data_IF_809018849019
#
_entry.id   IF_809018849019
#
_cell.length_a   1.000
_cell.length_b   1.000
_cell.length_c   1.000
_cell.angle_alpha   90.00
_cell.angle_beta   90.00
_cell.angle_gamma   90.00
#
_symmetry.space_group_name_H-M   'P 1'
#
loop_
_entity.id
_entity.type
_entity.pdbx_description
1 polymer ?
#
# COMPACT_ATOMS: atom_id res chain seq x y z
N UNK A 1 0.43 -10.61 1.16
CA UNK A 1 -0.39 -8.99 1.20
C UNK A 1 -2.10 -9.21 0.33
N UNK A 2 -3.02 -9.30 1.29
CA UNK A 2 -4.14 -8.66 0.33
C UNK A 2 -4.32 -7.70 -1.00
N UNK A 3 -4.64 -8.18 -1.51
CA UNK A 3 -5.24 -6.80 -2.71
C UNK A 3 -6.51 -6.58 -2.77
N UNK A 4 -7.43 -7.79 -2.51
CA UNK A 4 -8.78 -7.77 -3.07
C UNK A 4 -9.20 -8.45 -2.34
N UNK A 5 -11.24 -8.38 -2.40
CA UNK A 5 -11.82 -9.45 -1.31
C UNK A 5 -11.27 -10.86 -1.58
N UNK A 6 -11.24 -11.69 -2.22
CA UNK A 6 -11.19 -12.82 -1.73
C UNK A 6 -9.66 -13.43 -1.59
N UNK A 7 -8.69 -12.48 -1.33
CA UNK A 7 -7.40 -12.08 -0.61
C UNK A 7 -7.32 -12.34 0.52
N UNK A 8 -8.34 -11.37 1.37
CA UNK A 8 -8.51 -11.48 2.57
C UNK A 8 -8.42 -12.68 3.53
N UNK A 9 -9.49 -13.12 3.29
CA UNK A 9 -9.69 -15.05 4.39
C UNK A 9 -8.29 -15.80 3.67
N UNK A 10 -7.91 -15.79 2.60
CA UNK A 10 -6.24 -16.51 2.62
C UNK A 10 -5.43 -16.02 3.20
N UNK A 11 -4.77 -14.83 3.75
CA UNK A 11 -4.21 -14.33 4.25
C UNK A 11 -4.09 -14.51 5.69
N UNK A 12 -5.57 -14.45 6.11
CA UNK A 12 -5.84 -14.44 7.27
C UNK A 12 -5.95 -16.24 7.57
N UNK A 13 -5.66 -17.06 7.05
CA UNK A 13 -5.47 -18.67 7.24
C UNK A 13 -3.87 -18.87 6.96
N UNK A 14 -3.24 -17.86 6.69
CA UNK A 14 -2.09 -18.20 6.39
C UNK A 14 -1.12 -17.65 7.75
N UNK A 15 -1.52 -16.76 8.36
CA UNK A 15 -1.22 -15.67 9.43
C UNK A 15 -1.81 -16.74 10.48
N UNK A 16 -2.29 -17.78 10.43
CA UNK A 16 -3.27 -18.07 11.99
C UNK A 16 -1.71 -19.29 12.30
N UNK A 17 -1.34 -19.83 10.64
CA UNK A 17 -0.12 -20.96 11.01
C UNK A 17 1.10 -20.14 11.10
N UNK A 18 1.77 -18.95 10.56
CA UNK A 18 3.19 -18.43 10.05
C UNK A 18 2.60 -17.66 10.91
N UNK A 19 1.86 -16.93 11.15
CA UNK A 19 1.80 -15.32 11.99
C UNK A 19 2.82 -15.15 12.92
N UNK A 20 3.58 -13.49 13.04
CA UNK A 20 4.02 -13.28 14.36
C UNK A 20 3.43 -13.42 15.35
N UNK A 21 3.88 -13.94 16.19
CA UNK A 21 3.36 -14.36 17.78
C UNK A 21 3.94 -13.22 19.14
N UNK A 22 4.43 -12.19 18.56
CA UNK A 22 5.06 -11.41 19.84
C UNK A 22 6.29 -10.58 19.10
N UNK A 23 6.61 -9.33 19.48
CA UNK A 23 7.91 -8.82 19.15
C UNK A 23 9.04 -9.02 18.88
N UNK A 24 9.09 -10.51 19.63
CA UNK A 24 10.56 -10.95 19.50
C UNK A 24 10.66 -12.18 18.40
N UNK A 25 9.54 -12.15 17.94
CA UNK A 25 9.35 -13.30 16.45
C UNK A 25 10.25 -12.75 15.78
N UNK A 26 10.73 -11.22 15.58
CA UNK A 26 11.69 -11.06 14.23
C UNK A 26 12.71 -11.49 14.68
N UNK A 27 13.59 -11.81 15.52
CA UNK A 27 15.09 -12.06 15.99
C UNK A 27 15.03 -13.54 15.85
N UNK A 28 14.18 -14.60 15.39
CA UNK A 28 14.39 -16.08 15.83
C UNK A 28 14.70 -16.27 14.11
N UNK A 29 15.00 -17.44 13.99
CA UNK A 29 15.09 -18.03 12.95
C UNK A 29 14.27 -18.95 12.21
N UNK A 30 13.07 -18.47 12.75
CA UNK A 30 11.77 -19.73 11.92
C UNK A 30 11.11 -17.85 11.43
N UNK A 31 10.59 -18.86 10.02
CA UNK A 31 10.01 -17.77 8.66
C UNK A 31 9.16 -17.54 9.29
N UNK A 32 8.36 -16.15 9.97
CA UNK A 32 7.48 -15.55 10.22
C UNK A 32 6.45 -14.54 9.29
N UNK A 33 5.20 -14.34 8.89
CA UNK A 33 4.60 -13.50 8.33
C UNK A 33 4.25 -12.43 8.77
N UNK A 34 4.24 -11.35 8.06
CA UNK A 34 3.58 -10.23 8.56
C UNK A 34 2.28 -9.81 7.66
N UNK A 35 0.87 -10.13 7.83
CA UNK A 35 -0.44 -9.72 7.05
C UNK A 35 -0.01 -7.74 6.86
N UNK A 36 -0.41 -8.14 5.44
CA UNK A 36 -1.33 -6.56 4.74
C UNK A 36 -2.47 -6.84 4.38
N UNK A 37 -3.44 -6.26 4.77
CA UNK A 37 -5.15 -6.20 4.99
C UNK A 37 -5.07 -4.91 4.22
N UNK A 38 -5.75 -4.42 2.81
CA UNK A 38 -6.28 -3.72 2.62
C UNK A 38 -6.71 -3.92 0.50
N UNK A 39 -6.98 -2.56 -0.06
CA UNK A 39 -7.42 -3.03 -1.39
C UNK A 39 -6.49 -1.83 -1.94
N UNK A 40 -6.14 -2.97 -2.96
CA UNK A 40 -5.32 -2.42 -4.22
C UNK A 40 -5.76 -1.50 -5.18
N UNK A 41 -5.27 0.07 -5.53
CA UNK A 41 -6.25 0.72 -6.36
C UNK A 41 -6.66 0.03 -7.81
N UNK A 42 -5.67 -0.72 -7.74
CA UNK A 42 -6.57 -1.69 -9.22
C UNK A 42 -7.69 -2.39 -9.16
N UNK A 43 -8.60 -2.71 -8.17
CA UNK A 43 -9.18 -3.21 -7.66
C UNK A 43 -10.55 -2.19 -6.94
N UNK A 44 -10.06 -0.71 -6.52
CA UNK A 44 -10.82 -0.08 -6.00
C UNK A 44 -12.33 0.00 -6.64
N UNK A 45 -12.67 0.14 -8.01
CA UNK A 45 -13.56 0.36 -8.51
C UNK A 45 -14.72 -1.18 -8.32
N UNK A 46 -14.24 -1.62 -7.49
CA UNK A 46 -15.34 -2.89 -6.48
C UNK A 46 -15.97 -2.17 -5.22
N UNK A 47 -15.69 -1.24 -4.75
CA UNK A 47 -15.96 -0.48 -3.89
C UNK A 47 -16.78 0.86 -4.05
N UNK A 48 -17.64 1.01 -3.19
CA UNK A 48 -18.63 2.68 -3.78
C UNK A 48 -17.93 3.39 -1.93
N UNK A 49 -17.97 4.70 -2.66
CA UNK A 49 -18.34 5.47 -1.13
C UNK A 49 -19.72 5.87 -0.77
N UNK A 50 -19.99 5.34 0.50
CA UNK A 50 -21.06 4.96 1.00
C UNK A 50 -21.36 6.29 1.70
N UNK A 51 -20.27 7.14 2.27
CA UNK A 51 -20.20 8.28 3.29
C UNK A 51 -20.78 9.61 2.61
N UNK A 52 -21.00 9.62 1.49
CA UNK A 52 -20.98 10.69 0.59
C UNK A 52 -22.87 10.86 0.37
N UNK A 53 -22.93 12.05 0.08
CA UNK A 53 -24.79 12.38 -0.23
C UNK A 53 -25.31 11.51 -1.41
N UNK A 54 -24.71 11.78 -2.36
CA UNK A 54 -24.73 10.85 -3.67
C UNK A 54 -23.82 10.14 -3.68
N UNK A 55 -23.96 8.68 -3.36
CA UNK A 55 -23.59 7.23 -3.85
C UNK A 55 -23.14 7.14 -5.19
N UNK A 56 -22.36 6.36 -5.54
CA UNK A 56 -22.30 6.18 -6.49
C UNK A 56 -23.04 4.53 -7.55
N UNK A 57 -23.26 3.78 -5.75
CA UNK A 57 -24.25 2.77 -5.79
C UNK A 57 -24.97 3.31 -5.36
N UNK A 58 -26.40 2.48 -5.18
CA UNK A 58 -27.46 2.70 -4.84
C UNK A 58 -28.04 1.33 -4.75
N UNK A 59 -28.07 0.23 -3.68
CA UNK A 59 -28.89 -0.92 -3.55
C UNK A 59 -30.37 -0.67 -4.34
N UNK A 60 -30.98 -1.40 -5.24
CA UNK A 60 -32.25 -1.60 -5.78
C UNK A 60 -31.96 -3.13 -6.37
N UNK A 61 -33.49 -3.50 -6.54
CA UNK A 61 -34.38 -4.54 -7.40
C UNK A 61 -33.50 -4.89 -8.58
N UNK A 62 -33.38 -3.40 -9.36
CA UNK A 62 -32.45 -3.42 -10.16
C UNK A 62 -30.84 -3.62 -10.35
N UNK A 63 -30.56 -4.67 -10.18
CA UNK A 63 -28.96 -4.75 -9.78
C UNK A 63 -27.78 -4.34 -10.54
N UNK A 64 -28.27 -4.06 -12.30
CA UNK A 64 -27.82 -4.28 -12.73
C UNK A 64 -27.73 -2.77 -13.48
N UNK A 65 -28.98 -2.24 -13.42
CA UNK A 65 -28.99 -0.41 -13.58
C UNK A 65 -28.02 0.09 -12.57
N UNK A 66 -28.10 -0.11 -11.32
CA UNK A 66 -27.40 0.11 -10.10
C UNK A 66 -25.87 -0.30 -10.69
N UNK A 67 -25.61 -1.46 -11.09
CA UNK A 67 -23.93 -1.85 -11.18
C UNK A 67 -23.53 -0.57 -12.89
N UNK A 68 -23.76 -0.46 -13.45
CA UNK A 68 -24.21 0.24 -14.97
C UNK A 68 -23.87 2.21 -14.16
N UNK A 69 -24.57 2.24 -13.40
CA UNK A 69 -24.81 3.65 -13.18
C UNK A 69 -23.12 3.93 -12.13
N UNK A 70 -23.14 2.82 -11.20
CA UNK A 70 -21.55 2.89 -10.50
C UNK A 70 -20.50 2.72 -11.53
N UNK A 71 -20.47 1.79 -12.17
CA UNK A 71 -19.18 1.80 -13.10
C UNK A 71 -18.86 2.66 -14.09
N UNK A 72 -19.66 3.32 -14.63
CA UNK A 72 -19.70 4.72 -15.69
C UNK A 72 -19.02 5.43 -14.65
N UNK A 73 -19.71 5.90 -13.17
CA UNK A 73 -19.82 6.94 -12.47
C UNK A 73 -17.60 6.60 -12.31
N UNK A 74 -16.67 6.04 -12.19
CA UNK A 74 -16.00 5.24 -11.27
C UNK A 74 -14.72 5.37 -12.45
N UNK A 75 -14.91 4.89 -14.02
CA UNK A 75 -13.77 4.61 -14.99
C UNK A 75 -14.21 6.04 -15.58
N UNK A 76 -13.14 5.66 -16.71
CA UNK A 76 -13.15 6.50 -17.63
C UNK A 76 -12.10 6.06 -18.43
N UNK A 77 -12.30 5.91 -19.63
CA UNK A 77 -13.97 6.40 -20.19
C UNK A 77 -15.26 5.58 -19.88
N UNK A 78 -16.11 6.18 -19.70
CA UNK A 78 -17.05 5.15 -19.55
C UNK A 78 -17.55 4.12 -19.92
N UNK A 79 -17.90 2.74 -19.55
CA UNK A 79 -17.99 1.60 -20.43
C UNK A 79 -19.33 1.90 -20.91
N UNK A 80 -19.62 2.09 -22.29
CA UNK A 80 -21.01 1.93 -23.05
C UNK A 80 -21.26 0.45 -22.98
N UNK A 81 -20.90 -0.03 -23.54
CA UNK A 81 -21.12 -1.51 -23.36
C UNK A 81 -22.22 -2.23 -22.49
N UNK A 82 -23.07 -2.95 -22.12
CA UNK A 82 -23.44 -3.42 -20.63
C UNK A 82 -22.91 -4.71 -20.62
N UNK A 83 -22.75 -5.34 -21.91
CA UNK A 83 -21.67 -6.81 -21.22
C UNK A 83 -20.99 -6.54 -20.22
N UNK A 84 -20.01 -5.22 -20.28
CA UNK A 84 -19.20 -4.92 -19.56
C UNK A 84 -19.08 -5.42 -17.91
N UNK A 85 -20.31 -4.40 -17.65
CA UNK A 85 -20.54 -4.73 -16.13
C UNK A 85 -21.45 -5.36 -15.49
N UNK A 86 -22.07 -6.30 -16.94
CA UNK A 86 -22.58 -7.83 -16.23
C UNK A 86 -21.76 -8.60 -15.65
N UNK A 87 -20.33 -8.84 -15.74
CA UNK A 87 -19.05 -9.46 -15.73
C UNK A 87 -18.34 -8.76 -14.43
N UNK A 88 -18.68 -8.12 -14.36
CA UNK A 88 -18.12 -7.00 -12.29
C UNK A 88 -18.67 -7.47 -11.39
N UNK A 89 -18.45 -7.54 -10.33
CA UNK A 89 -18.81 -8.02 -8.92
C UNK A 89 -20.30 -6.74 -8.62
N UNK A 90 -21.36 -6.98 -7.88
CA UNK A 90 -21.96 -5.54 -7.53
C UNK A 90 -20.84 -4.59 -6.43
N UNK A 91 -20.73 -4.11 -6.37
CA UNK A 91 -20.04 -2.62 -5.42
C UNK A 91 -20.45 -3.18 -3.78
N UNK A 92 -19.64 -2.68 -3.52
CA UNK A 92 -19.23 -3.00 -1.61
C UNK A 92 -18.62 -1.94 -1.00
N UNK A 93 -19.95 -1.16 0.09
CA UNK A 93 -19.95 -0.36 0.54
C UNK A 93 -18.34 0.06 1.09
N UNK A 94 -17.92 1.26 0.89
CA UNK A 94 -16.12 1.35 1.27
C UNK A 94 -16.38 1.12 3.43
N UNK A 95 -17.58 1.70 3.78
CA UNK A 95 -17.67 1.21 5.21
C UNK A 95 -17.70 0.42 5.46
N UNK A 96 -18.50 -0.93 4.69
CA UNK A 96 -18.30 -2.39 5.18
C UNK A 96 -17.04 -2.96 5.15
N UNK A 97 -16.25 -2.53 3.64
CA UNK A 97 -14.80 -3.20 3.87
C UNK A 97 -13.97 -2.68 4.44
N UNK A 98 -14.29 -1.45 5.00
CA UNK A 98 -13.58 -0.57 6.01
C UNK A 98 -13.34 -1.44 7.53
N UNK A 99 -14.77 -1.70 8.01
CA UNK A 99 -15.01 -2.57 8.99
C UNK A 99 -14.38 -3.86 9.29
N UNK A 100 -15.00 -4.45 8.14
CA UNK A 100 -14.30 -5.95 7.98
C UNK A 100 -12.63 -5.68 7.74
N UNK A 101 -11.78 -4.87 7.39
CA UNK A 101 -9.93 -4.86 7.06
C UNK A 101 -9.94 -4.28 9.16
N UNK A 102 -10.98 -3.57 9.80
CA UNK A 102 -10.75 -3.05 11.16
C UNK A 102 -10.78 -4.65 12.11
N UNK A 103 -11.35 -4.98 11.90
CA UNK A 103 -11.48 -6.03 12.32
C UNK A 103 -10.38 -7.51 12.56
N UNK A 104 -10.11 -7.45 11.72
CA UNK A 104 -9.12 -8.31 10.76
C UNK A 104 -7.33 -7.60 11.50
N UNK A 105 -7.40 -6.25 11.43
CA UNK A 105 -6.22 -5.31 12.23
C UNK A 105 -6.36 -5.73 13.58
N UNK A 106 -7.60 -5.65 14.23
CA UNK A 106 -7.76 -5.95 16.12
C UNK A 106 -7.61 -7.29 16.30
N UNK A 107 -7.52 -8.09 15.14
CA UNK A 107 -7.22 -9.36 15.78
C UNK A 107 -5.73 -9.95 15.63
N UNK A 108 -5.25 -9.07 14.49
CA UNK A 108 -3.71 -9.34 14.09
C UNK A 108 -2.78 -8.09 14.48
N UNK A 109 -2.35 -7.99 15.58
CA UNK A 109 -1.60 -6.88 16.24
C UNK A 109 -0.29 -6.25 15.44
N UNK A 110 0.06 -7.08 14.31
CA UNK A 110 1.48 -7.17 13.70
C UNK A 110 0.79 -6.76 12.38
N UNK A 111 -0.62 -6.71 11.46
CA UNK A 111 -0.50 -6.58 10.66
C UNK A 111 -0.73 -5.18 9.84
N UNK A 112 -0.17 -5.12 9.03
CA UNK A 112 -0.25 -3.65 8.55
C UNK A 112 -1.58 -3.24 7.49
N UNK A 113 -1.76 -2.12 7.26
CA UNK A 113 -2.93 -1.43 5.60
C UNK A 113 -1.72 -1.37 4.62
N UNK A 114 -2.56 -2.67 4.04
CA UNK A 114 -1.04 -2.28 2.39
C UNK A 114 -2.33 -4.11 1.46
N UNK A 115 -1.93 -3.82 0.07
CA UNK A 115 -1.52 -2.66 -0.52
C UNK A 115 -2.52 -1.75 -0.71
N UNK A 116 -2.52 -0.21 -0.51
CA UNK A 116 -3.00 0.41 -1.03
C UNK A 116 -2.67 1.86 -1.74
N UNK A 117 -2.89 2.75 -1.97
CA UNK A 117 -2.68 3.51 -3.09
C UNK A 117 -3.12 4.18 -3.98
N UNK A 118 -2.65 4.68 -5.29
CA UNK A 118 -2.90 5.11 -6.40
C UNK A 118 -1.98 4.61 -7.84
N UNK A 119 -2.86 4.63 -9.14
CA UNK A 119 -2.14 4.05 -9.57
C UNK A 119 -2.94 4.84 -11.19
N UNK A 120 -2.57 5.37 -11.96
CA UNK A 120 -2.50 6.47 -12.83
C UNK A 120 -2.72 5.91 -14.31
N UNK A 121 -1.57 4.73 -14.87
CA UNK A 121 -1.59 4.29 -16.02
C UNK A 121 -2.49 2.67 -15.74
N UNK A 122 -2.63 2.24 -15.32
CA UNK A 122 -3.61 1.06 -14.90
C UNK A 122 -5.01 1.26 -15.41
N UNK A 123 -4.82 0.00 -16.44
CA UNK A 123 -6.38 -0.43 -17.25
C UNK A 123 -6.78 -1.72 -16.73
N UNK A 124 -8.24 -1.30 -16.61
CA UNK A 124 -8.95 -2.57 -16.23
C UNK A 124 -8.66 -3.64 -17.16
N UNK A 125 -8.58 -5.12 -17.23
CA UNK A 125 -8.96 -6.19 -18.17
C UNK A 125 -9.85 -6.00 -18.79
N UNK A 126 -9.75 -6.34 -20.25
CA UNK A 126 -10.87 -7.07 -20.37
C UNK A 126 -11.83 -8.03 -20.54
N UNK A 127 -13.41 -8.53 -20.62
CA UNK A 127 -14.12 -9.82 -20.30
C UNK A 127 -13.09 -10.53 -20.45
N UNK A 128 -13.75 -11.54 -20.22
CA UNK A 128 -13.34 -13.01 -20.38
C UNK A 128 -13.91 -13.43 -21.83
N UNK A 129 -13.27 -13.80 -22.07
CA UNK A 129 -13.61 -14.53 -24.16
C UNK A 129 -14.87 -15.69 -23.57
N UNK A 130 -16.04 -16.10 -24.16
CA UNK A 130 -16.71 -16.85 -24.39
C UNK A 130 -15.98 -18.22 -24.84
N UNK A 131 -16.01 -19.01 -24.76
CA UNK A 131 -16.21 -19.62 -23.30
C UNK A 131 -15.12 -19.54 -22.36
N UNK A 132 -14.98 -19.23 -21.15
CA UNK A 132 -14.15 -18.83 -20.26
C UNK A 132 -13.26 -19.86 -20.37
N UNK A 133 -12.05 -19.80 -20.43
CA UNK A 133 -10.57 -20.32 -20.53
C UNK A 133 -10.74 -21.00 -19.20
N UNK A 134 -10.92 -22.40 -18.93
CA UNK A 134 -10.23 -23.01 -17.69
C UNK A 134 -8.98 -22.86 -16.77
N UNK A 135 -9.66 -22.63 -15.74
CA UNK A 135 -8.65 -21.73 -14.43
C UNK A 135 -7.59 -22.83 -14.30
N UNK A 136 -6.80 -22.34 -14.68
CA UNK A 136 -5.06 -22.92 -13.93
C UNK A 136 -4.65 -22.81 -12.54
N UNK A 137 -5.10 -23.65 -12.01
CA UNK A 137 -4.97 -23.34 -10.56
C UNK A 137 -3.24 -23.59 -10.32
N UNK A 138 -2.73 -23.44 -11.02
CA UNK A 138 -1.16 -23.84 -10.73
C UNK A 138 -0.54 -22.14 -11.27
N UNK A 139 -1.58 -21.39 -11.67
CA UNK A 139 -0.88 -20.47 -11.80
C UNK A 139 -1.63 -18.95 -10.80
N UNK A 140 -1.02 -18.58 -10.37
CA UNK A 140 -1.77 -16.75 -9.58
C UNK A 140 -1.79 -15.86 -10.53
N UNK A 141 -2.74 -15.99 -11.09
CA UNK A 141 -2.73 -14.74 -12.15
C UNK A 141 -2.99 -12.93 -11.10
N UNK A 142 -2.20 -12.46 -11.83
CA UNK A 142 -2.17 -11.29 -11.64
C UNK A 142 -3.33 -10.58 -11.78
N UNK A 143 -3.66 -9.57 -11.13
CA UNK A 143 -4.95 -8.43 -11.85
C UNK A 143 -5.38 -8.67 -13.28
N UNK A 144 -4.43 -9.16 -14.27
CA UNK A 144 -5.22 -9.09 -14.96
C UNK A 144 -5.06 -10.12 -15.90
N UNK A 145 -5.21 -11.48 -15.31
CA UNK A 145 -5.16 -12.74 -15.58
C UNK A 145 -4.93 -13.18 -17.08
N UNK A 146 -4.17 -12.46 -17.37
CA UNK A 146 -3.38 -12.33 -18.92
C UNK A 146 -4.63 -11.96 -19.74
N UNK A 147 -5.84 -11.05 -19.58
CA UNK A 147 -6.46 -11.00 -20.07
C UNK A 147 -5.74 -9.52 -20.65
N UNK A 148 -6.30 -9.14 -22.00
CA UNK A 148 -5.90 -7.80 -22.92
C UNK A 148 -6.24 -6.79 -21.92
N UNK A 149 -5.81 -5.62 -22.11
CA UNK A 149 -6.25 -4.34 -21.33
C UNK A 149 -7.24 -3.87 -22.20
N UNK A 150 -8.59 -3.55 -21.11
CA UNK A 150 -9.16 -2.40 -21.49
C UNK A 150 -9.16 -1.07 -21.99
N UNK A 151 -9.53 -0.12 -22.36
CA UNK A 151 -9.32 1.31 -22.18
C UNK A 151 -9.38 1.95 -21.05
N UNK A 152 -10.60 1.07 -20.29
CA UNK A 152 -11.20 1.66 -18.94
C UNK A 152 -9.98 1.97 -17.47
N UNK A 153 -9.85 2.93 -17.03
CA UNK A 153 -9.04 3.52 -16.08
C UNK A 153 -10.09 3.95 -15.16
N UNK A 154 -9.87 3.67 -14.11
CA UNK A 154 -10.30 3.90 -12.25
C UNK A 154 -10.07 5.42 -12.13
N UNK A 155 -11.04 6.04 -11.96
CA UNK A 155 -10.47 7.67 -12.01
C UNK A 155 -9.99 8.14 -10.67
N UNK A 156 -9.10 8.89 -10.40
CA UNK A 156 -7.85 9.21 -9.39
C UNK A 156 -8.78 9.53 -8.14
N UNK A 157 -10.13 10.00 -8.75
CA UNK A 157 -11.07 11.32 -6.86
C UNK A 157 -11.41 9.86 -6.44
N UNK A 158 -12.21 8.74 -7.37
CA UNK A 158 -12.18 7.36 -6.70
C UNK A 158 -11.04 6.62 -5.77
N UNK A 159 -10.52 6.50 -6.33
CA UNK A 159 -8.92 5.76 -5.64
C UNK A 159 -8.66 6.19 -5.26
N UNK A 160 -8.42 7.88 -4.68
CA UNK A 160 -7.97 8.52 -3.84
C UNK A 160 -9.08 8.58 -2.59
N UNK A 161 -10.39 8.54 -3.23
CA UNK A 161 -11.37 8.46 -1.95
C UNK A 161 -11.22 7.04 -0.90
N UNK A 162 -10.86 6.01 -1.51
CA UNK A 162 -10.46 4.74 -1.27
C UNK A 162 -8.96 4.51 0.05
N UNK A 163 -8.41 5.40 -0.68
CA UNK A 163 -6.77 4.96 -0.39
C UNK A 163 -7.07 6.21 0.91
N UNK A 164 -7.65 7.59 1.31
CA UNK A 164 -8.03 8.02 2.26
C UNK A 164 -8.43 6.97 3.49
N UNK A 165 -9.33 6.41 3.05
CA UNK A 165 -10.07 5.47 4.44
C UNK A 165 -9.55 4.64 4.80
N UNK A 166 -8.10 4.17 3.84
CA UNK A 166 -7.68 3.39 4.78
C UNK A 166 -6.05 4.23 5.19
N UNK A 167 -6.09 5.08 5.08
CA UNK A 167 -5.11 5.74 5.52
C UNK A 167 -5.41 6.23 6.76
N UNK A 168 -6.70 6.61 6.81
CA UNK A 168 -7.61 7.31 8.31
C UNK A 168 -7.32 6.06 9.33
N UNK A 169 -7.95 4.97 8.73
CA UNK A 169 -8.51 3.38 9.38
C UNK A 169 -6.77 3.24 10.15
N UNK A 170 -5.77 3.45 9.39
CA UNK A 170 -4.09 3.07 9.83
C UNK A 170 -3.63 3.75 10.98
N UNK A 171 -4.28 5.55 10.87
CA UNK A 171 -3.99 6.47 11.42
C UNK A 171 -4.89 6.14 13.01
N UNK A 172 -5.80 5.72 12.94
CA UNK A 172 -6.66 5.35 14.11
C UNK A 172 -6.15 3.89 15.24
N UNK A 173 -5.84 3.31 14.38
CA UNK A 173 -5.11 1.64 14.78
C UNK A 173 -3.43 1.79 15.13
N UNK A 174 -2.50 2.78 14.30
CA UNK A 174 -1.79 3.26 14.88
C UNK A 174 -0.85 1.71 14.05
N UNK A 175 -1.57 1.77 12.96
CA UNK A 175 -0.58 0.82 11.96
C UNK A 175 0.28 1.13 11.02
N UNK A 176 1.29 0.51 10.76
CA UNK A 176 1.89 0.66 9.63
C UNK A 176 1.07 0.79 8.10
N UNK A 177 1.63 1.64 7.00
CA UNK A 177 1.19 1.58 5.83
C UNK A 177 2.07 1.02 4.57
N UNK A 178 1.60 0.20 3.93
CA UNK A 178 2.33 0.08 2.24
C UNK A 178 1.67 0.38 1.59
N UNK A 179 2.18 1.16 0.94
CA UNK A 179 1.81 2.52 -0.33
C UNK A 179 2.36 2.27 -1.39
N UNK A 180 1.18 2.02 -2.71
CA UNK A 180 1.41 1.88 -4.01
C UNK A 180 1.30 3.27 -4.92
N UNK A 181 2.60 3.65 -5.62
CA UNK A 181 2.31 4.91 -6.32
C UNK A 181 2.57 4.40 -7.83
N UNK A 182 2.40 4.35 -8.80
CA UNK A 182 2.79 4.41 -9.95
C UNK A 182 1.91 5.86 -11.06
N UNK A 183 3.43 6.83 -11.55
CA UNK A 183 2.94 7.59 -12.49
C UNK A 183 2.11 9.02 -11.78
N UNK A 184 2.20 8.98 -10.06
CA UNK A 184 1.14 9.86 -9.36
C UNK A 184 2.46 10.67 -8.60
N UNK A 185 3.62 10.69 -8.23
CA UNK A 185 4.44 11.24 -7.31
C UNK A 185 4.40 12.48 -6.56
N UNK A 186 3.45 13.51 -7.11
CA UNK A 186 2.77 14.68 -6.65
C UNK A 186 2.00 14.55 -5.69
N UNK A 187 0.75 13.90 -6.75
CA UNK A 187 -0.58 13.57 -6.41
C UNK A 187 -0.63 12.84 -4.94
N UNK A 188 0.12 11.35 -4.80
CA UNK A 188 0.95 10.76 -3.45
C UNK A 188 0.91 11.75 -2.61
N UNK A 189 1.94 12.64 -2.85
CA UNK A 189 2.61 13.41 -1.66
C UNK A 189 1.35 14.09 -1.02
N UNK A 190 0.56 14.88 -2.19
CA UNK A 190 -0.35 15.97 -1.41
C UNK A 190 -1.43 14.93 -0.99
N UNK A 191 -1.64 13.94 -1.03
CA UNK A 191 -2.82 12.86 -0.85
C UNK A 191 -2.13 12.06 0.91
N UNK A 192 -0.88 12.09 0.83
CA UNK A 192 -0.44 12.10 2.07
C UNK A 192 -0.44 13.23 3.20
N UNK A 193 -0.13 14.37 2.29
CA UNK A 193 0.19 15.35 3.33
C UNK A 193 -1.21 15.93 3.93
N UNK A 194 -2.59 15.79 3.37
CA UNK A 194 -4.05 15.97 3.49
C UNK A 194 -3.73 15.32 4.88
N UNK A 195 -3.60 14.22 5.21
CA UNK A 195 -4.02 13.34 5.98
C UNK A 195 -2.94 13.51 7.73
N UNK A 196 -1.97 14.50 7.35
CA UNK A 196 -1.75 15.01 8.26
C UNK A 196 -1.49 16.63 8.64
N UNK A 197 -2.04 17.19 7.85
CA UNK A 197 -2.11 18.41 7.86
C UNK A 197 -2.62 19.36 9.02
N UNK A 198 -2.10 19.75 9.99
CA UNK A 198 -2.50 20.61 11.23
C UNK A 198 -1.69 19.44 12.13
N UNK A 199 -0.84 18.46 12.00
CA UNK A 199 -0.58 17.64 12.67
C UNK A 199 1.02 17.64 12.45
N UNK A 200 1.48 18.59 11.60
CA UNK A 200 2.88 18.97 11.41
C UNK A 200 3.85 19.08 12.62
N UNK A 201 5.42 18.32 12.66
CA UNK A 201 6.13 18.46 13.80
C UNK A 201 6.60 20.15 13.80
N UNK A 202 6.29 20.90 14.88
CA UNK A 202 7.04 21.89 15.18
C UNK A 202 8.34 22.04 14.93
N UNK A 203 9.51 22.97 14.20
CA UNK A 203 10.50 22.97 14.35
C UNK A 203 11.40 22.74 15.45
N UNK A 204 12.77 22.34 15.28
CA UNK A 204 13.32 22.23 16.80
C UNK A 204 13.28 23.49 17.84
N UNK A 205 13.40 24.68 17.24
CA UNK A 205 13.20 25.87 18.22
C UNK A 205 12.00 26.22 19.07
N UNK A 206 11.23 25.76 18.25
CA UNK A 206 9.79 25.92 18.51
C UNK A 206 9.45 24.50 19.91
N UNK A 207 9.97 23.89 19.88
CA UNK A 207 9.42 22.91 20.56
C UNK A 207 10.44 22.73 21.95
N UNK A 208 11.82 23.52 22.03
CA UNK A 208 12.09 24.00 23.12
C UNK A 208 12.06 24.61 23.67
N UNK A 209 11.30 25.95 22.58
CA UNK A 209 10.75 26.57 23.90
C UNK A 209 9.31 26.93 24.46
N UNK A 210 8.68 25.78 24.00
CA UNK A 210 7.39 24.91 24.68
C UNK A 210 7.59 23.80 25.94
N UNK A 211 8.83 23.51 25.78
CA UNK A 211 9.20 22.73 26.61
C UNK A 211 10.09 23.33 28.15
N UNK A 212 10.41 24.41 27.69
CA UNK A 212 10.99 25.65 28.68
C UNK A 212 9.68 25.88 29.24
N UNK A 213 8.95 26.42 28.63
CA UNK A 213 7.29 27.35 29.03
C UNK A 213 6.38 26.83 29.77
N UNK A 214 5.92 25.04 29.60
CA UNK A 214 5.67 24.34 30.42
C UNK A 214 6.20 23.01 30.77
N UNK A 215 6.89 22.69 32.23
CA UNK A 215 7.72 22.19 32.51
C UNK A 215 6.71 20.43 32.77
N UNK A 216 5.48 20.78 32.84
CA UNK A 216 4.76 19.72 33.34
C UNK A 216 3.60 18.83 32.31
N UNK A 217 3.84 19.51 30.68
CA UNK A 217 3.53 18.45 30.29
C UNK A 217 4.46 16.84 30.02
N UNK A 218 3.65 16.19 30.90
CA UNK A 218 3.95 14.50 31.28
C UNK A 218 3.89 14.09 29.78
N UNK A 219 3.94 12.72 29.02
CA UNK A 219 3.52 12.46 28.12
C UNK A 219 2.94 11.62 28.64
N UNK A 220 1.18 11.77 28.86
CA UNK A 220 0.55 10.69 29.06
C UNK A 220 0.36 9.34 28.57
N UNK A 221 1.50 8.93 27.67
CA UNK A 221 1.40 7.59 26.94
C UNK A 221 0.53 7.04 26.53
N UNK A 222 -0.38 7.85 26.38
CA UNK A 222 -1.71 7.37 25.42
C UNK A 222 -1.33 7.95 24.44
N UNK A 223 -1.12 7.19 22.99
CA UNK A 223 -1.11 7.69 21.62
C UNK A 223 -2.50 7.61 21.58
N UNK A 224 -3.33 9.18 21.59
CA UNK A 224 -4.70 9.61 20.74
C UNK A 224 -4.41 8.87 19.53
N UNK A 225 -5.79 8.63 19.46
CA UNK A 225 -5.68 8.15 17.68
C UNK A 225 -5.43 9.64 16.89
N UNK A 226 -4.70 8.98 15.86
CA UNK A 226 -3.91 9.97 14.72
C UNK A 226 -4.38 10.17 13.74
N UNK A 227 -4.87 10.79 12.95
CA UNK A 227 -5.59 10.66 11.10
C UNK A 227 -4.65 10.43 10.54
N UNK A 228 -3.67 10.02 10.61
CA UNK A 228 -2.66 9.69 9.60
C UNK A 228 -1.70 8.24 10.62
N UNK A 229 -1.51 7.16 9.34
CA UNK A 229 -0.15 6.61 9.70
C UNK A 229 0.88 6.48 10.42
N UNK A 230 1.67 6.17 11.79
CA UNK A 230 2.60 6.25 11.65
C UNK A 230 4.06 6.30 11.25
N UNK A 231 3.85 5.40 10.68
CA UNK A 231 4.94 4.78 9.37
C UNK A 231 4.70 4.64 8.35
N UNK A 232 4.68 4.83 6.90
CA UNK A 232 4.75 4.64 5.60
C UNK A 232 5.37 4.18 4.89
N UNK A 233 5.27 2.92 3.95
CA UNK A 233 6.42 2.53 3.06
C UNK A 233 5.82 2.98 1.70
N UNK A 234 6.51 3.77 0.65
CA UNK A 234 6.21 4.09 -0.20
C UNK A 234 7.18 2.96 -0.65
N UNK A 235 6.30 2.01 -1.38
CA UNK A 235 6.65 0.57 -1.76
C UNK A 235 7.02 0.49 -3.38
N UNK A 236 8.44 -0.05 -3.45
CA UNK A 236 8.81 -0.40 -5.35
C UNK A 236 8.90 1.51 -5.82
N UNK A 237 9.25 1.85 -4.67
CA UNK A 237 9.65 3.88 -4.90
C UNK A 237 10.73 3.75 -6.35
N UNK A 238 9.86 4.55 -7.61
CA UNK A 238 10.56 4.72 -8.53
C UNK A 238 10.36 6.43 -8.94
N UNK A 239 10.60 7.09 -7.69
CA UNK A 239 10.81 8.11 -7.81
C UNK A 239 12.51 8.73 -8.24
N UNK A 240 12.70 10.03 -8.17
CA UNK A 240 14.21 10.26 -7.97
C UNK A 240 14.56 10.83 -6.85
N UNK A 241 15.94 11.29 -6.31
CA UNK A 241 16.72 11.24 -5.17
C UNK A 241 15.32 12.63 -4.85
N UNK A 242 15.27 13.48 -5.33
CA UNK A 242 14.92 14.57 -5.24
C UNK A 242 13.84 14.36 -4.49
N UNK A 243 12.66 13.84 -4.76
CA UNK A 243 11.14 12.93 -4.65
C UNK A 243 11.52 12.64 -3.15
N UNK A 244 12.53 11.65 -2.85
CA UNK A 244 12.45 11.09 -1.41
C UNK A 244 13.09 12.53 -0.87
N UNK A 245 13.63 13.41 -0.71
CA UNK A 245 13.90 14.28 0.07
C UNK A 245 12.52 14.95 0.62
N UNK A 246 11.79 15.38 -0.04
CA UNK A 246 10.72 15.58 0.16
C UNK A 246 9.65 15.20 1.00
N UNK A 247 9.55 13.52 1.23
CA UNK A 247 9.17 12.74 1.91
C UNK A 247 9.87 12.94 3.01
N UNK A 248 11.29 13.09 3.35
CA UNK A 248 12.43 13.36 4.61
C UNK A 248 11.63 14.49 5.42
N UNK A 249 11.18 15.44 5.02
CA UNK A 249 11.34 16.97 5.46
C UNK A 249 10.90 16.94 6.99
N UNK A 250 11.52 17.46 7.74
CA UNK A 250 11.18 17.07 9.78
C UNK A 250 10.02 17.22 9.88
N UNK A 251 9.33 18.09 9.31
CA UNK A 251 7.80 18.67 9.72
C UNK A 251 6.97 17.34 9.56
N UNK A 252 7.12 16.19 9.14
CA UNK A 252 6.65 15.13 8.45
C UNK A 252 6.34 13.99 9.76
N UNK A 253 5.06 14.24 10.76
CA UNK A 253 5.00 13.39 11.84
C UNK A 253 4.98 11.91 11.07
N UNK A 254 4.89 11.47 10.36
CA UNK A 254 4.63 9.94 9.82
C UNK A 254 6.47 9.54 9.52
N UNK A 255 6.96 8.43 9.91
CA UNK A 255 7.87 7.90 9.89
C UNK A 255 7.66 7.14 8.52
N UNK A 256 8.73 7.56 6.79
CA UNK A 256 8.47 7.44 5.79
C UNK A 256 9.78 6.33 5.66
N UNK A 257 9.04 5.36 5.07
CA UNK A 257 10.26 4.23 4.75
C UNK A 257 10.08 3.68 3.28
N UNK A 258 11.06 3.54 2.64
CA UNK A 258 11.07 3.18 0.89
C UNK A 258 11.68 1.75 0.78
N UNK A 259 11.02 1.00 0.34
CA UNK A 259 11.34 -0.38 -0.63
C UNK A 259 11.50 -0.49 -2.09
N UNK A 260 12.45 -1.30 -2.05
CA UNK A 260 12.56 -1.36 -4.01
C UNK A 260 12.78 -2.69 -4.04
N UNK A 261 12.01 -2.87 -5.44
CA UNK A 261 11.89 -4.09 -5.91
C UNK A 261 13.00 -4.50 -7.58
N UNK A 262 13.38 -5.41 -7.58
CA UNK A 262 14.06 -5.64 -8.96
C UNK A 262 13.02 -5.58 -9.88
N UNK A 263 11.72 -5.96 -9.96
CA UNK A 263 11.05 -6.14 -10.94
C UNK A 263 10.83 -4.51 -11.76
N UNK A 264 10.61 -3.70 -10.73
CA UNK A 264 10.17 -2.67 -10.93
C UNK A 264 11.30 -1.14 -10.79
N UNK A 265 12.60 -1.59 -10.31
CA UNK A 265 13.63 -0.79 -10.13
C UNK A 265 14.76 -0.92 -11.02
N UNK A 266 15.07 -2.10 -11.58
CA UNK A 266 16.01 -2.78 -12.03
C UNK A 266 16.26 -3.02 -13.98
N UNK A 267 14.76 -2.89 -14.21
CA UNK A 267 14.22 -3.74 -15.24
C UNK A 267 14.61 -2.90 -16.60
N UNK A 268 15.43 -1.81 -16.35
CA UNK A 268 15.93 -0.71 -17.59
C UNK A 268 16.59 0.22 -17.31
N UNK A 269 18.14 0.22 -18.25
CA UNK A 269 19.13 1.31 -17.73
C UNK A 269 18.72 2.50 -17.14
N UNK A 270 18.06 2.86 -17.04
CA UNK A 270 16.90 4.36 -17.10
C UNK A 270 16.52 4.62 -15.54
N UNK A 271 15.63 3.01 -15.37
CA UNK A 271 14.36 2.64 -14.22
C UNK A 271 15.89 2.99 -12.99
N UNK A 272 17.36 1.86 -13.59
CA UNK A 272 18.41 1.34 -12.60
C UNK A 272 19.19 2.75 -12.23
N UNK A 273 19.74 3.57 -12.87
CA UNK A 273 20.35 5.10 -12.77
C UNK A 273 19.14 6.06 -11.69
N UNK A 274 18.00 5.89 -11.91
CA UNK A 274 16.79 6.41 -10.93
C UNK A 274 17.17 5.68 -9.90
N UNK A 275 17.30 4.51 -10.09
CA UNK A 275 17.01 4.35 -8.52
C UNK A 275 18.36 4.01 -7.46
N UNK A 276 19.68 4.00 -8.01
CA UNK A 276 20.53 4.42 -7.75
C UNK A 276 20.55 5.64 -6.88
N UNK A 277 20.25 6.78 -7.66
CA UNK A 277 20.18 8.00 -6.78
C UNK A 277 18.88 8.08 -5.61
N UNK A 278 18.12 7.28 -6.15
CA UNK A 278 17.17 7.43 -4.95
C UNK A 278 17.92 6.71 -3.68
N UNK A 279 18.44 5.63 -3.99
CA UNK A 279 18.69 4.61 -2.82
C UNK A 279 19.88 5.23 -2.45
N UNK A 280 20.77 6.04 -2.79
CA UNK A 280 21.35 6.66 -2.38
C UNK A 280 21.05 8.10 -1.24
N UNK A 281 19.76 8.65 -1.57
CA UNK A 281 19.06 9.71 -1.17
C UNK A 281 18.41 9.33 0.50
N UNK A 282 17.83 7.76 0.12
CA UNK A 282 17.08 7.58 1.53
C UNK A 282 18.08 7.14 2.56
N UNK A 283 17.99 7.37 3.58
CA UNK A 283 18.91 7.16 4.80
C UNK A 283 18.59 5.84 5.25
N UNK A 284 19.85 5.24 5.59
CA UNK A 284 20.51 4.19 6.11
C UNK A 284 19.07 3.23 7.06
N UNK A 285 18.78 3.88 7.98
CA UNK A 285 17.54 3.62 8.76
C UNK A 285 16.00 3.74 8.02
N UNK A 286 16.01 3.04 6.68
CA UNK A 286 14.49 3.76 5.78
C UNK A 286 14.21 3.12 4.26
N UNK A 287 15.18 2.36 4.58
CA UNK A 287 15.65 1.20 3.67
C UNK A 287 14.85 0.05 3.47
N UNK A 288 14.18 -0.42 2.82
CA UNK A 288 13.70 -1.86 3.09
C UNK A 288 13.95 -2.67 1.64
N UNK A 289 13.85 -3.73 1.19
CA UNK A 289 14.04 -4.66 -0.58
C UNK A 289 12.60 -5.20 0.46
N UNK A 290 11.75 -5.49 -1.29
CA UNK A 290 10.79 -6.44 -1.52
C UNK A 290 11.40 -7.24 -3.02
N UNK A 291 10.38 -8.48 -3.32
CA UNK A 291 10.40 -8.86 -4.70
C UNK A 291 9.32 -8.12 -5.72
N UNK A 292 8.39 -7.80 -4.86
CA UNK A 292 6.78 -6.94 -5.68
C UNK A 292 6.43 -8.05 -6.52
N UNK A 293 6.21 -9.25 -5.83
CA UNK A 293 5.92 -10.77 -6.92
C UNK A 293 4.94 -11.36 -5.96
N UNK A 294 3.95 -11.69 -6.99
CA UNK A 294 2.41 -12.25 -6.18
C UNK A 294 2.65 -14.06 -5.84
N UNK A 295 3.90 -14.03 -6.45
CA UNK A 295 3.98 -15.89 -6.29
C UNK A 295 5.42 -16.09 -5.39
N UNK A 296 5.18 -16.72 -4.28
CA UNK A 296 6.79 -17.12 -3.69
C UNK A 296 7.25 -18.29 -4.49
N UNK A 297 8.46 -18.60 -3.98
CA UNK A 297 9.59 -19.70 -4.84
C UNK A 297 11.02 -19.01 -5.05
N UNK A 298 11.42 -19.73 -6.02
CA UNK A 298 12.76 -19.53 -6.42
C UNK A 298 12.89 -18.48 -6.86
N UNK A 299 12.34 -17.72 -7.84
CA UNK A 299 12.23 -16.16 -8.50
C UNK A 299 12.22 -15.76 -7.60
N UNK A 300 11.23 -15.38 -6.53
CA UNK A 300 11.13 -14.34 -5.85
C UNK A 300 12.65 -14.08 -4.81
N UNK A 301 12.98 -15.21 -4.36
CA UNK A 301 14.43 -15.43 -3.57
C UNK A 301 15.20 -15.25 -4.60
N UNK A 302 15.71 -14.99 -5.74
CA UNK A 302 16.71 -14.75 -6.33
C UNK A 302 16.44 -13.28 -6.84
N UNK A 303 15.35 -12.81 -7.29
CA UNK A 303 14.64 -11.64 -7.28
C UNK A 303 15.48 -10.55 -6.38
N UNK A 304 15.36 -10.99 -5.07
CA UNK A 304 14.91 -10.35 -3.16
C UNK A 304 16.62 -10.37 -3.31
N UNK A 305 17.53 -11.33 -3.63
CA UNK A 305 18.71 -11.71 -3.06
C UNK A 305 19.78 -10.45 -4.27
N UNK A 306 19.01 -10.23 -5.56
CA UNK A 306 19.65 -9.41 -6.43
C UNK A 306 19.61 -8.01 -6.20
N UNK A 307 18.54 -7.31 -5.49
CA UNK A 307 17.87 -6.04 -5.19
C UNK A 307 18.51 -5.95 -3.86
N UNK A 308 18.88 -7.00 -2.40
CA UNK A 308 20.12 -6.72 -1.62
C UNK A 308 21.20 -6.34 -2.13
N UNK A 309 21.59 -7.20 -2.86
CA UNK A 309 23.28 -6.80 -3.68
C UNK A 309 23.36 -5.70 -4.41
N UNK A 310 22.14 -5.08 -5.31
CA UNK A 310 21.87 -4.06 -5.40
C UNK A 310 22.05 -2.52 -5.02
N UNK A 311 21.68 -2.84 -3.65
CA UNK A 311 21.19 -1.71 -2.29
C UNK A 311 22.70 -2.06 -1.32
N UNK A 312 22.94 -2.85 -1.45
CA UNK A 312 24.59 -2.90 -1.17
C UNK A 312 25.72 -2.34 -1.68
N UNK A 313 25.56 -2.37 -2.99
CA UNK A 313 26.43 -1.70 -3.87
C UNK A 313 26.27 -0.39 -3.44
N UNK A 314 25.10 0.40 -4.32
CA UNK A 314 24.88 1.69 -4.44
C UNK A 314 25.07 2.65 -2.90
N UNK A 315 24.97 1.80 -1.74
CA UNK A 315 25.17 2.40 -0.52
C UNK A 315 26.57 2.16 -0.08
N UNK A 316 27.62 1.39 -0.98
CA UNK A 316 28.95 1.01 -0.51
C UNK A 316 28.67 0.26 1.00
N UNK A 317 27.96 -0.29 0.98
CA UNK A 317 28.23 -2.06 2.35
C UNK A 317 28.19 -3.15 2.32
N UNK A 318 28.69 -3.86 2.97
CA UNK A 318 28.79 -5.21 2.86
C UNK A 318 27.38 -5.76 2.81
N UNK A 319 26.91 -7.01 2.41
CA UNK A 319 26.12 -7.70 1.68
C UNK A 319 25.31 -8.00 3.56
N UNK A 320 26.52 -8.38 4.27
CA UNK A 320 26.27 -8.71 6.13
C UNK A 320 25.56 -8.02 6.46
N UNK A 321 26.07 -6.69 6.73
CA UNK A 321 25.92 -5.36 7.24
C UNK A 321 24.40 -4.91 6.43
N UNK A 322 24.34 -4.70 5.24
CA UNK A 322 23.18 -4.49 4.42
C UNK A 322 22.15 -5.47 4.87
N UNK A 323 21.72 -6.43 5.01
CA UNK A 323 21.10 -7.74 5.38
C UNK A 323 20.75 -7.05 6.92
N UNK A 324 21.42 -7.15 7.61
CA UNK A 324 21.14 -6.81 8.77
C UNK A 324 20.31 -5.74 9.33
N UNK A 325 20.98 -4.27 8.54
CA UNK A 325 19.96 -3.24 8.78
C UNK A 325 18.92 -3.32 8.28
N UNK A 326 18.91 -3.73 6.79
CA UNK A 326 17.14 -4.02 6.25
C UNK A 326 16.38 -4.52 7.06
N UNK A 327 17.22 -5.93 8.04
CA UNK A 327 15.99 -6.52 8.45
C UNK A 327 15.57 -5.72 9.95
N UNK A 328 16.53 -4.85 10.34
CA UNK A 328 16.40 -4.21 11.50
C UNK A 328 15.39 -2.89 11.10
N UNK A 329 15.15 -2.48 10.19
CA UNK A 329 14.06 -1.47 9.31
C UNK A 329 12.79 -2.09 8.95
N UNK A 330 12.78 -3.29 8.70
CA UNK A 330 11.86 -3.62 8.46
C UNK A 330 10.67 -4.03 9.94
N UNK A 331 11.68 -4.52 10.50
CA UNK A 331 11.09 -4.83 12.38
C UNK A 331 10.51 -3.23 12.31
N UNK A 332 11.35 -2.00 12.83
CA UNK A 332 11.25 -0.62 13.09
C UNK A 332 9.81 -0.34 12.10
N UNK A 333 9.52 -1.23 10.91
CA UNK A 333 8.44 -0.51 10.57
C UNK A 333 7.65 -1.18 10.68
N UNK A 334 7.37 -2.23 10.95
CA UNK A 334 6.12 -2.98 11.33
C UNK A 334 5.74 -2.94 12.52
N UNK A 335 6.64 -2.88 13.59
CA UNK A 335 6.36 -2.81 15.08
C UNK A 335 6.33 -1.72 15.84
N UNK A 336 7.24 -0.59 15.15
CA UNK A 336 7.54 0.86 15.71
C UNK A 336 8.92 1.16 16.66
#
# INVERSE_FOLDING_TARGET
>A
MATRTQDQPLIEAIVKQHGVKGPNCFSQEQTTVVAGYGRHPWFSHELYDDSVENPTYIPSDDVEAAKERHYKAVLSPAPEDPAWWHDQPVPIALSDFIAETRARLIQDPFAMVGEIGLDKPFRLPMQWPEPRPPRDAARTDGGRERRPLSQHRIQIPHQKAVFMAHLKLAGELGRAVSVHGVQVHGLLYDTLSECWKGHELKGRNARDKERKGNPQMVDTGEEASKPYPPRICLHSFSGKGDAVKQYLKPSIPAKIFFSFSKANNLGTDGATDKTRDAVKAVPDNRILVESDLHTAGQRMDNELEEMYRAICEYKGWTLEYGVAQMAKNYTEFVSG
#
